data_IF_362543867415
#
_entry.id   IF_362543867415
#
_cell.length_a   1.000
_cell.length_b   1.000
_cell.length_c   1.000
_cell.angle_alpha   90.00
_cell.angle_beta   90.00
_cell.angle_gamma   90.00
#
_symmetry.space_group_name_H-M   'P 1'
#
loop_
_entity.id
_entity.type
_entity.pdbx_description
1 polymer ?
#
# COMPACT_ATOMS: atom_id res chain seq x y z
N UNK A 1 15.51 -6.33 -34.95
CA UNK A 1 14.76 -6.82 -34.03
C UNK A 1 15.52 -7.22 -33.27
N UNK A 2 16.24 -6.90 -31.73
CA UNK A 2 17.09 -7.64 -30.97
C UNK A 2 16.10 -8.36 -30.02
N UNK A 3 16.72 -9.90 -29.72
CA UNK A 3 15.48 -10.64 -28.71
C UNK A 3 16.30 -10.18 -27.00
N UNK A 4 15.35 -9.28 -26.79
CA UNK A 4 16.10 -8.89 -25.02
C UNK A 4 16.06 -10.51 -24.50
N UNK A 5 17.80 -11.14 -23.99
CA UNK A 5 17.40 -12.41 -22.90
C UNK A 5 16.56 -12.36 -21.88
N UNK A 6 15.99 -13.53 -22.45
CA UNK A 6 14.88 -14.18 -20.73
C UNK A 6 15.60 -15.18 -20.06
N UNK A 7 16.21 -14.58 -18.71
CA UNK A 7 17.02 -15.21 -17.80
C UNK A 7 16.05 -16.05 -17.43
N UNK A 8 15.37 -17.42 -17.49
CA UNK A 8 14.47 -17.73 -16.87
C UNK A 8 15.16 -19.08 -15.88
N UNK A 9 15.59 -18.56 -14.36
CA UNK A 9 15.80 -19.58 -13.95
C UNK A 9 15.29 -20.69 -13.02
N UNK A 10 15.62 -21.54 -14.21
CA UNK A 10 15.60 -23.38 -13.98
C UNK A 10 15.98 -23.86 -12.95
N UNK A 11 15.47 -23.69 -11.21
CA UNK A 11 15.77 -24.31 -10.45
C UNK A 11 16.44 -25.33 -10.84
N UNK A 12 17.37 -26.15 -10.85
CA UNK A 12 18.72 -27.25 -10.61
C UNK A 12 17.75 -28.26 -9.66
N UNK A 13 17.21 -29.54 -9.59
CA UNK A 13 17.44 -30.31 -8.49
C UNK A 13 18.98 -30.32 -7.29
N UNK A 14 18.88 -29.61 -6.91
CA UNK A 14 19.75 -30.08 -5.58
C UNK A 14 20.39 -31.07 -5.53
N UNK A 15 21.19 -31.77 -5.71
CA UNK A 15 21.77 -33.37 -5.22
C UNK A 15 21.61 -32.76 -3.80
N UNK A 16 20.81 -34.35 -2.93
CA UNK A 16 20.86 -34.84 -1.98
C UNK A 16 22.30 -34.42 -0.63
N UNK A 17 23.43 -34.49 -1.94
CA UNK A 17 24.97 -33.93 -1.08
C UNK A 17 24.97 -32.55 -0.42
N UNK A 18 24.11 -31.95 -0.89
CA UNK A 18 24.16 -30.40 -0.74
C UNK A 18 23.17 -29.87 0.30
N UNK A 19 22.85 -30.60 0.59
CA UNK A 19 21.91 -30.65 1.98
C UNK A 19 22.34 -30.46 3.61
N UNK A 20 23.99 -30.72 3.40
CA UNK A 20 24.40 -30.62 4.66
C UNK A 20 25.35 -29.10 5.03
N UNK A 21 24.87 -28.36 5.00
CA UNK A 21 25.93 -27.12 5.68
C UNK A 21 25.98 -27.66 7.27
N UNK A 22 27.09 -27.50 7.44
CA UNK A 22 27.47 -27.34 8.95
C UNK A 22 26.48 -26.81 10.11
N UNK A 23 26.04 -25.90 10.29
CA UNK A 23 25.30 -24.96 10.94
C UNK A 23 23.58 -25.31 10.91
N UNK A 24 23.26 -25.83 10.17
CA UNK A 24 21.81 -26.09 10.02
C UNK A 24 20.96 -26.83 11.62
N UNK A 25 20.04 -26.16 12.36
CA UNK A 25 19.87 -27.07 13.50
C UNK A 25 19.17 -28.10 12.53
N UNK A 26 19.38 -29.30 13.62
CA UNK A 26 18.44 -30.78 12.97
C UNK A 26 16.70 -30.38 13.50
N UNK A 27 16.30 -29.13 13.76
CA UNK A 27 14.75 -28.73 13.49
C UNK A 27 14.99 -28.47 11.61
N UNK A 28 15.53 -27.69 11.06
CA UNK A 28 14.82 -27.52 9.87
C UNK A 28 15.39 -28.14 8.79
N UNK A 29 16.23 -29.44 8.97
CA UNK A 29 16.10 -30.27 8.70
C UNK A 29 15.37 -31.11 8.14
N UNK A 30 14.91 -31.67 9.74
CA UNK A 30 13.51 -32.78 9.77
C UNK A 30 11.84 -32.19 8.92
N UNK A 31 12.01 -30.73 9.07
CA UNK A 31 10.75 -29.71 8.29
C UNK A 31 11.02 -29.72 7.06
N UNK A 32 11.66 -29.80 6.39
CA UNK A 32 12.41 -29.58 5.08
C UNK A 32 11.99 -31.33 4.64
N UNK A 33 12.42 -31.84 5.12
CA UNK A 33 12.45 -33.67 4.76
C UNK A 33 10.83 -33.71 4.81
N UNK A 34 10.60 -33.54 5.97
CA UNK A 34 8.57 -33.73 6.30
C UNK A 34 8.29 -33.35 5.03
N UNK A 35 8.31 -31.59 4.64
CA UNK A 35 7.34 -30.84 3.78
C UNK A 35 7.99 -31.56 2.43
N UNK A 36 9.32 -32.27 1.73
CA UNK A 36 9.33 -32.41 0.43
C UNK A 36 8.54 -33.99 0.59
N UNK A 37 8.80 -34.45 1.73
CA UNK A 37 8.04 -36.03 1.48
C UNK A 37 6.33 -35.98 1.75
N UNK A 38 5.66 -35.09 1.76
CA UNK A 38 4.61 -34.65 1.98
C UNK A 38 4.26 -34.14 0.50
N UNK A 39 4.85 -33.46 -0.04
CA UNK A 39 5.04 -32.91 -1.50
C UNK A 39 4.86 -34.20 -2.72
N UNK A 40 5.62 -34.46 -2.44
CA UNK A 40 5.84 -35.82 -3.02
C UNK A 40 4.65 -36.75 -3.09
N UNK A 41 4.10 -37.58 -2.01
CA UNK A 41 3.23 -37.80 -1.61
C UNK A 41 1.46 -37.58 -2.33
N UNK A 42 1.76 -36.25 -2.11
CA UNK A 42 0.82 -35.81 -2.65
C UNK A 42 1.06 -35.40 -4.24
N UNK A 43 1.43 -35.53 -5.11
CA UNK A 43 2.22 -35.03 -6.24
C UNK A 43 1.65 -36.94 -7.04
N UNK A 44 2.42 -38.13 -6.40
CA UNK A 44 1.96 -39.21 -6.28
C UNK A 44 0.70 -39.22 -6.37
N UNK A 45 -0.27 -38.95 -5.48
CA UNK A 45 -1.62 -39.85 -5.43
C UNK A 45 -2.81 -38.97 -6.29
N UNK A 46 -1.95 -37.61 -6.70
CA UNK A 46 -2.56 -36.84 -7.55
C UNK A 46 -2.28 -37.48 -9.30
N UNK A 47 -1.09 -37.91 -9.28
CA UNK A 47 -0.81 -38.31 -10.57
C UNK A 47 -1.80 -39.93 -10.83
N UNK A 48 -1.80 -40.49 -9.60
CA UNK A 48 -2.51 -41.92 -9.07
C UNK A 48 -4.26 -41.76 -9.66
N UNK A 49 -4.42 -40.94 -9.07
CA UNK A 49 -6.02 -40.85 -9.62
C UNK A 49 -6.64 -39.93 -10.73
N UNK A 50 -5.62 -39.26 -11.65
CA UNK A 50 -5.93 -39.00 -13.14
C UNK A 50 -4.74 -39.28 -13.82
N UNK A 51 -5.34 -40.32 -14.72
CA UNK A 51 -5.11 -40.97 -15.81
C UNK A 51 -4.50 -40.12 -17.02
N UNK A 52 -3.81 -39.42 -16.26
CA UNK A 52 -3.43 -38.06 -17.40
C UNK A 52 -1.65 -38.37 -18.43
N UNK A 53 -1.93 -39.31 -19.17
CA UNK A 53 -1.06 -39.79 -20.42
C UNK A 53 -1.29 -38.65 -21.71
N UNK A 54 -1.62 -37.34 -21.05
CA UNK A 54 -1.79 -36.52 -22.35
C UNK A 54 -0.66 -35.68 -22.28
N UNK A 55 0.23 -35.64 -23.40
CA UNK A 55 0.93 -34.42 -23.59
C UNK A 55 0.77 -32.94 -23.56
N UNK A 56 -0.69 -33.15 -23.70
CA UNK A 56 -1.35 -31.62 -23.92
C UNK A 56 -0.84 -31.01 -22.63
N UNK A 57 -1.02 -31.32 -21.32
CA UNK A 57 -0.98 -31.14 -20.25
C UNK A 57 0.46 -30.82 -19.69
N UNK A 58 1.36 -31.43 -20.36
CA UNK A 58 2.73 -30.64 -19.62
C UNK A 58 2.77 -30.10 -20.74
N UNK A 59 2.25 -29.80 -21.89
CA UNK A 59 2.38 -28.62 -22.97
C UNK A 59 1.48 -27.23 -22.23
N UNK A 60 0.37 -27.42 -21.60
CA UNK A 60 -0.05 -26.51 -20.39
C UNK A 60 0.11 -26.38 -19.49
N UNK A 61 0.97 -27.31 -18.62
CA UNK A 61 1.39 -26.50 -17.43
C UNK A 61 3.05 -25.92 -18.18
N UNK A 62 3.68 -25.92 -19.18
CA UNK A 62 4.67 -24.83 -19.41
C UNK A 62 4.19 -23.93 -20.40
N UNK A 63 2.76 -23.54 -20.62
CA UNK A 63 2.31 -22.35 -21.10
C UNK A 63 1.99 -21.17 -19.66
N UNK A 64 1.61 -22.17 -18.68
CA UNK A 64 0.84 -21.65 -18.06
C UNK A 64 1.98 -21.10 -16.79
N UNK A 65 3.66 -21.51 -16.84
CA UNK A 65 5.01 -21.03 -16.37
C UNK A 65 4.75 -19.51 -16.94
N UNK A 66 3.70 -19.11 -17.55
CA UNK A 66 4.20 -17.56 -17.63
C UNK A 66 4.93 -17.14 -16.53
N UNK A 67 5.93 -16.70 -16.97
CA UNK A 67 6.49 -15.74 -16.06
C UNK A 67 6.33 -14.31 -15.47
N UNK A 68 5.52 -14.19 -14.67
CA UNK A 68 4.83 -13.24 -13.95
C UNK A 68 6.04 -11.95 -14.20
N UNK A 69 5.46 -10.90 -14.96
CA UNK A 69 6.50 -9.64 -14.96
C UNK A 69 7.09 -9.39 -13.86
N UNK A 70 7.72 -9.02 -13.26
CA UNK A 70 7.68 -8.10 -11.96
C UNK A 70 7.57 -6.79 -12.08
N UNK A 71 6.91 -5.96 -11.27
CA UNK A 71 7.12 -4.89 -11.35
C UNK A 71 8.36 -3.96 -10.49
N UNK A 72 8.63 -3.33 -11.41
CA UNK A 72 10.38 -3.19 -11.41
C UNK A 72 10.40 -1.47 -12.04
N UNK A 73 10.50 -0.27 -10.71
CA UNK A 73 10.19 0.87 -10.98
C UNK A 73 12.01 1.56 -9.90
N UNK A 74 12.74 1.60 -11.38
CA UNK A 74 13.69 1.77 -10.51
C UNK A 74 14.00 3.32 -10.50
N UNK A 75 13.33 4.48 -11.31
CA UNK A 75 12.94 5.94 -11.07
C UNK A 75 12.61 5.85 -9.71
N UNK A 76 11.41 5.41 -8.75
CA UNK A 76 11.32 5.79 -7.90
C UNK A 76 12.22 5.76 -6.84
N UNK A 77 12.57 7.12 -5.73
CA UNK A 77 13.68 7.27 -4.81
C UNK A 77 12.49 7.15 -3.33
N UNK A 78 13.02 6.38 -2.43
CA UNK A 78 12.99 6.02 -1.24
C UNK A 78 13.27 6.71 -0.44
N UNK A 79 13.25 7.53 1.13
CA UNK A 79 14.23 8.34 2.11
C UNK A 79 13.14 7.61 3.40
N UNK A 80 14.46 7.58 4.16
CA UNK A 80 14.15 7.50 5.63
C UNK A 80 13.73 8.66 6.20
N UNK A 81 13.11 9.01 7.32
CA UNK A 81 12.76 9.83 8.49
C UNK A 81 13.99 10.59 8.36
N UNK A 82 15.05 9.76 9.00
CA UNK A 82 16.86 10.11 8.79
C UNK A 82 17.10 11.37 7.84
N UNK A 83 17.30 10.65 6.53
CA UNK A 83 17.50 11.23 5.63
C UNK A 83 16.88 12.13 4.71
N UNK A 84 15.61 12.44 5.16
CA UNK A 84 14.56 13.76 4.96
C UNK A 84 15.11 15.06 5.87
N UNK A 85 15.21 14.31 7.27
CA UNK A 85 15.32 15.26 8.20
C UNK A 85 16.87 16.01 8.34
N UNK A 86 18.31 14.95 7.51
CA UNK A 86 18.96 15.67 7.20
C UNK A 86 19.06 16.92 5.83
N UNK A 87 18.11 16.47 4.51
CA UNK A 87 18.23 17.49 3.64
C UNK A 87 16.63 18.39 4.07
N UNK A 88 16.01 18.46 5.04
CA UNK A 88 15.35 19.32 5.71
C UNK A 88 15.39 19.17 6.93
N UNK A 89 16.23 20.11 7.98
CA UNK A 89 16.64 20.00 9.14
C UNK A 89 15.50 21.01 9.67
N UNK A 90 14.73 20.65 10.84
CA UNK A 90 13.29 21.20 10.89
C UNK A 90 13.83 22.60 11.82
N UNK A 91 13.32 23.42 10.79
CA UNK A 91 13.80 25.18 10.72
C UNK A 91 12.47 25.33 12.05
N UNK A 92 12.94 25.98 13.26
CA UNK A 92 12.48 26.15 14.42
C UNK A 92 11.37 27.88 14.39
N UNK A 93 11.09 28.09 12.57
CA UNK A 93 10.37 28.74 12.32
C UNK A 93 9.81 29.07 11.19
N UNK A 94 8.63 29.88 11.18
CA UNK A 94 7.96 30.14 9.83
C UNK A 94 7.23 29.44 8.91
N UNK A 95 6.25 29.44 9.14
CA UNK A 95 4.75 29.23 8.27
C UNK A 95 3.70 28.22 8.75
N UNK A 96 2.98 28.41 9.35
CA UNK A 96 1.76 27.57 10.44
C UNK A 96 1.57 26.51 8.75
N UNK A 97 1.86 25.53 8.20
CA UNK A 97 1.64 24.88 7.23
C UNK A 97 0.73 23.45 7.37
N UNK A 98 -0.46 23.72 7.18
CA UNK A 98 -1.11 22.70 7.76
C UNK A 98 -0.71 21.08 6.55
N UNK A 99 -0.14 20.05 7.10
CA UNK A 99 -0.16 18.75 6.52
C UNK A 99 -1.30 17.94 7.42
N UNK A 100 -1.91 17.21 6.05
CA UNK A 100 -2.66 15.86 6.38
C UNK A 100 -2.07 14.62 6.15
N UNK A 101 -2.24 13.71 6.74
CA UNK A 101 -1.69 11.94 6.72
C UNK A 101 -2.83 11.43 6.53
N UNK A 102 -3.15 10.88 5.12
CA UNK A 102 -4.03 9.75 5.03
C UNK A 102 -3.78 8.49 4.91
N UNK A 103 -4.27 8.17 6.09
CA UNK A 103 -4.26 6.45 6.29
C UNK A 103 -4.70 5.69 5.35
N UNK A 104 -3.99 4.47 5.43
CA UNK A 104 -4.60 3.24 4.99
C UNK A 104 -6.08 2.45 5.08
N UNK A 105 -6.31 2.16 4.35
CA UNK A 105 -7.67 1.56 4.50
C UNK A 105 -8.47 0.57 3.83
N UNK A 106 -7.84 0.02 2.26
CA UNK A 106 -8.48 -0.64 0.99
C UNK A 106 -9.58 -0.05 0.65
N UNK A 107 -10.98 -0.41 0.73
CA UNK A 107 -11.93 0.30 0.75
C UNK A 107 -12.47 1.29 1.26
N UNK A 108 -12.03 1.78 2.82
CA UNK A 108 -12.00 2.82 3.54
C UNK A 108 -12.11 4.25 3.04
N UNK A 109 -10.70 3.75 2.20
CA UNK A 109 -10.25 4.86 1.70
C UNK A 109 -11.43 6.06 1.23
N UNK A 110 -12.46 5.44 0.72
CA UNK A 110 -13.11 6.18 -0.46
C UNK A 110 -13.53 7.35 0.74
N UNK A 111 -13.26 7.42 2.35
CA UNK A 111 -13.73 8.42 3.42
C UNK A 111 -13.07 9.67 2.66
N UNK A 112 -11.97 9.01 2.85
CA UNK A 112 -10.91 10.23 2.22
C UNK A 112 -11.61 11.23 1.07
N UNK A 113 -12.23 10.87 0.37
CA UNK A 113 -12.60 11.72 -0.17
C UNK A 113 -13.98 13.26 0.09
N UNK A 114 -14.77 12.62 1.04
CA UNK A 114 -15.24 13.36 1.51
C UNK A 114 -15.40 14.17 2.81
N UNK A 115 -13.97 14.15 3.15
CA UNK A 115 -12.76 14.86 3.88
C UNK A 115 -12.30 15.72 3.17
N UNK A 116 -11.68 15.57 1.87
CA UNK A 116 -11.38 16.74 1.12
C UNK A 116 -12.23 17.21 0.98
N UNK A 117 -13.61 16.92 0.40
CA UNK A 117 -14.59 17.68 -0.03
C UNK A 117 -15.60 18.83 1.09
N UNK A 118 -15.29 18.24 2.43
CA UNK A 118 -15.25 19.17 3.53
C UNK A 118 -14.48 20.28 3.79
N UNK A 119 -13.06 19.98 4.13
CA UNK A 119 -12.08 20.95 4.00
C UNK A 119 -11.83 21.99 2.59
N UNK A 120 -12.28 21.78 1.28
CA UNK A 120 -12.38 22.42 0.12
C UNK A 120 -13.72 23.38 0.29
N UNK A 121 -14.89 22.96 1.19
CA UNK A 121 -16.50 23.96 1.29
C UNK A 121 -15.84 24.72 2.35
N UNK A 122 -14.93 24.27 3.15
CA UNK A 122 -14.46 25.52 4.25
C UNK A 122 -13.42 26.35 4.04
N UNK A 123 -12.90 25.91 2.58
CA UNK A 123 -11.32 27.09 2.43
C UNK A 123 -10.35 26.83 3.01
N UNK A 124 -10.00 25.39 3.30
CA UNK A 124 -8.74 24.59 4.36
C UNK A 124 -8.38 24.37 3.26
N UNK A 125 -7.05 24.53 3.28
CA UNK A 125 -6.24 23.77 2.47
C UNK A 125 -4.57 23.27 3.06
N UNK A 126 -4.52 22.45 2.69
CA UNK A 126 -3.12 22.05 3.10
C UNK A 126 -2.00 22.25 2.30
N UNK A 127 -1.00 22.52 2.79
CA UNK A 127 0.32 22.61 1.83
C UNK A 127 1.12 21.10 1.58
N UNK A 128 0.68 20.57 2.25
CA UNK A 128 1.65 19.04 2.50
C UNK A 128 1.04 17.98 2.68
N UNK A 129 1.31 16.58 2.17
CA UNK A 129 0.40 15.95 2.82
C UNK A 129 0.99 14.58 2.29
N UNK A 130 1.00 13.34 3.35
CA UNK A 130 1.24 12.12 3.14
C UNK A 130 0.20 11.13 2.70
N UNK A 131 0.87 9.58 2.46
CA UNK A 131 -0.48 9.19 2.34
C UNK A 131 0.27 7.74 2.28
N UNK A 132 -0.34 6.11 3.00
CA UNK A 132 -0.29 5.46 2.78
C UNK A 132 -1.33 4.24 2.42
N UNK A 133 -1.19 3.24 1.14
CA UNK A 133 -1.95 2.65 0.49
C UNK A 133 -3.41 3.14 -0.32
N UNK A 134 -4.51 2.96 0.05
CA UNK A 134 -5.66 3.71 -0.01
C UNK A 134 -5.69 6.00 0.13
N UNK A 135 -4.92 5.94 1.14
CA UNK A 135 -4.49 7.31 1.84
C UNK A 135 -3.57 7.61 0.89
N UNK A 136 -2.53 6.74 0.26
CA UNK A 136 -1.12 7.29 -1.19
C UNK A 136 -2.28 7.51 -2.25
N UNK A 137 -3.12 7.18 -2.42
CA UNK A 137 -4.27 7.50 -3.87
C UNK A 137 -4.93 9.40 -3.24
N UNK A 138 -5.74 9.06 -1.77
CA UNK A 138 -5.66 10.24 -1.65
C UNK A 138 -4.66 11.41 -1.98
N UNK A 139 -3.59 11.10 -0.94
CA UNK A 139 -2.67 12.43 -1.06
C UNK A 139 -2.17 13.03 -2.60
N UNK A 140 -2.27 11.76 -3.56
CA UNK A 140 -1.56 12.18 -4.97
C UNK A 140 -2.54 12.67 -5.70
N UNK A 141 -3.76 12.39 -5.39
CA UNK A 141 -5.11 12.89 -6.39
C UNK A 141 -5.46 14.90 -5.07
N UNK A 142 -5.06 14.57 -4.20
CA UNK A 142 -5.67 16.51 -3.36
C UNK A 142 -4.05 16.73 -3.89
N UNK A 143 -2.96 16.33 -3.85
CA UNK A 143 -1.92 17.45 -4.20
C UNK A 143 -2.21 17.69 -5.80
N UNK A 144 -2.35 17.01 -7.15
CA UNK A 144 -2.46 17.04 -8.14
C UNK A 144 -3.70 18.52 -8.34
N UNK A 145 -4.13 19.14 -7.21
CA UNK A 145 -4.90 20.17 -7.59
C UNK A 145 -5.88 20.30 -8.78
N UNK A 146 -6.09 19.33 -9.05
CA UNK A 146 -7.63 18.38 -9.75
C UNK A 146 -8.68 19.59 -9.16
N UNK A 147 -9.51 19.68 -9.97
CA UNK A 147 -11.32 20.33 -9.20
C UNK A 147 -11.55 19.14 -8.97
N UNK A 148 -11.71 19.08 -7.52
CA UNK A 148 -12.45 18.17 -6.74
C UNK A 148 -13.48 17.40 -7.39
N UNK A 149 -14.44 18.23 -8.32
CA UNK A 149 -15.76 17.23 -9.09
C UNK A 149 -14.64 16.37 -10.26
N UNK A 150 -13.87 16.47 -10.81
CA UNK A 150 -13.41 15.50 -11.27
C UNK A 150 -12.76 14.44 -10.25
N UNK A 151 -12.22 14.81 -9.63
CA UNK A 151 -11.31 13.61 -8.66
C UNK A 151 -12.61 12.17 -8.30
N UNK A 152 -14.03 13.34 -8.11
CA UNK A 152 -15.05 12.43 -7.74
C UNK A 152 -15.91 11.79 -8.62
N UNK A 153 -15.68 12.16 -9.90
CA UNK A 153 -16.07 11.51 -10.88
C UNK A 153 -15.32 10.33 -11.14
N UNK A 154 -14.09 10.21 -11.09
CA UNK A 154 -12.82 9.28 -11.58
C UNK A 154 -13.50 8.16 -10.20
N UNK A 155 -13.35 9.08 -9.47
CA UNK A 155 -12.94 7.62 -7.97
C UNK A 155 -15.02 7.01 -7.96
N UNK A 156 -16.05 7.29 -8.55
CA UNK A 156 -17.26 7.07 -8.67
C UNK A 156 -17.05 6.20 -9.80
N UNK A 157 -17.13 6.35 -10.78
CA UNK A 157 -16.68 5.62 -12.05
C UNK A 157 -16.12 4.18 -11.97
N UNK A 158 -15.07 4.37 -10.43
CA UNK A 158 -13.85 3.50 -10.57
C UNK A 158 -14.85 1.90 -10.38
N UNK A 159 -14.25 1.09 -10.78
CA UNK A 159 -14.37 -0.26 -10.48
C UNK A 159 -13.51 -1.56 -10.64
N UNK A 160 -13.84 -2.38 -9.34
CA UNK A 160 -12.48 -3.18 -9.01
C UNK A 160 -11.66 -3.50 -9.95
N UNK A 161 -12.08 -3.73 -11.30
CA UNK A 161 -11.11 -4.63 -12.42
C UNK A 161 -10.35 -3.08 -12.61
N UNK A 162 -10.86 -2.02 -13.06
CA UNK A 162 -9.81 -0.76 -13.51
C UNK A 162 -8.69 -0.66 -12.69
N UNK A 163 -8.30 -1.05 -11.59
CA UNK A 163 -7.68 -1.40 -10.73
C UNK A 163 -6.73 -2.70 -10.18
N UNK A 164 -6.95 -3.50 -10.32
CA UNK A 164 -7.09 -4.65 -10.05
C UNK A 164 -6.95 -5.57 -11.79
N UNK A 165 -5.75 -6.41 -11.52
CA UNK A 165 -5.07 -7.09 -12.70
C UNK A 165 -4.82 -8.60 -11.74
N UNK A 166 -5.42 -9.44 -11.81
CA UNK A 166 -5.41 -10.58 -11.18
C UNK A 166 -4.27 -11.98 -12.16
N UNK A 167 -3.63 -11.91 -11.10
CA UNK A 167 -2.37 -12.66 -11.60
C UNK A 167 -2.17 -14.12 -11.10
N UNK A 168 -1.61 -15.04 -12.03
CA UNK A 168 -1.62 -16.53 -10.70
C UNK A 168 0.10 -16.08 -10.43
N UNK A 169 0.30 -16.04 -9.22
CA UNK A 169 1.74 -16.33 -9.12
C UNK A 169 2.14 -16.48 -7.17
N UNK A 170 3.12 -16.94 -6.91
CA UNK A 170 3.65 -17.20 -5.81
C UNK A 170 3.70 -16.04 -4.48
N UNK A 171 4.03 -14.67 -5.86
CA UNK A 171 4.22 -13.74 -4.92
C UNK A 171 3.01 -12.40 -5.09
N UNK A 172 1.83 -12.66 -5.28
CA UNK A 172 0.57 -12.55 -4.95
C UNK A 172 0.06 -13.04 -5.93
N UNK A 173 -1.57 -12.15 -5.51
CA UNK A 173 -2.55 -12.94 -6.55
C UNK A 173 -3.63 -11.59 -7.48
N UNK A 174 -2.55 -10.10 -7.37
CA UNK A 174 -2.74 -9.17 -8.43
C UNK A 174 -1.66 -8.19 -8.66
N UNK A 175 -1.46 -8.34 -9.75
CA UNK A 175 -0.21 -7.76 -10.62
C UNK A 175 0.10 -5.90 -9.92
N UNK A 176 -1.24 -5.63 -9.80
CA UNK A 176 -1.09 -3.74 -9.20
C UNK A 176 -1.04 -2.75 -10.31
N UNK A 177 -0.46 -3.12 -11.48
CA UNK A 177 -0.39 -2.43 -12.98
C UNK A 177 -1.51 -1.14 -13.68
N UNK A 178 -2.77 -2.21 -13.21
CA UNK A 178 -4.02 -0.91 -13.73
C UNK A 178 -3.85 -0.06 -12.50
N UNK A 179 -2.99 -0.50 -11.06
CA UNK A 179 -3.87 0.72 -10.23
C UNK A 179 -2.46 2.23 -10.59
N UNK A 180 -1.28 1.37 -11.17
CA UNK A 180 -0.61 2.47 -11.14
C UNK A 180 -0.66 3.38 -12.77
N UNK A 181 -1.27 2.09 -13.32
CA UNK A 181 -1.31 3.06 -14.80
C UNK A 181 -2.74 3.83 -14.57
N UNK A 182 -4.01 3.66 -13.67
CA UNK A 182 -5.04 4.32 -13.40
C UNK A 182 -4.53 5.68 -12.93
N UNK A 183 -3.99 6.20 -12.17
CA UNK A 183 -3.59 6.97 -10.99
C UNK A 183 -2.47 7.77 -12.58
N UNK A 184 -1.52 7.39 -13.38
CA UNK A 184 -0.49 7.97 -14.00
C UNK A 184 -1.99 8.65 -15.11
N UNK A 185 -2.70 8.00 -15.63
CA UNK A 185 -3.82 8.40 -16.41
C UNK A 185 -4.20 9.64 -16.10
N UNK A 186 -4.72 9.71 -14.78
CA UNK A 186 -5.65 10.63 -14.04
C UNK A 186 -4.52 12.13 -13.89
N UNK A 187 -3.03 11.72 -13.42
CA UNK A 187 -2.02 12.68 -13.21
C UNK A 187 -1.71 13.00 -14.39
N UNK A 188 -1.98 12.67 -15.74
CA UNK A 188 -1.33 12.83 -17.18
C UNK A 188 0.29 12.71 -17.56
N UNK A 189 0.84 11.33 -16.00
CA UNK A 189 1.91 10.95 -16.02
C UNK A 189 3.09 11.59 -15.13
N UNK A 190 2.50 12.85 -14.49
CA UNK A 190 3.40 13.20 -13.23
C UNK A 190 3.74 12.89 -12.83
N UNK A 191 5.17 12.99 -12.87
CA UNK A 191 6.61 12.70 -11.18
C UNK A 191 5.63 13.62 -9.81
N UNK A 192 5.78 12.58 -8.92
CA UNK A 192 5.63 13.21 -7.20
C UNK A 192 5.89 15.21 -7.35
N UNK A 193 7.30 14.67 -7.81
CA UNK A 193 8.00 16.38 -7.17
C UNK A 193 7.46 17.45 -8.63
N UNK A 194 6.49 17.15 -8.88
CA UNK A 194 5.65 18.01 -10.14
C UNK A 194 4.61 18.46 -9.92
N UNK A 195 4.04 17.43 -9.08
CA UNK A 195 2.60 18.07 -8.13
C UNK A 195 2.64 19.30 -7.71
N UNK A 196 1.63 20.17 -7.81
CA UNK A 196 1.49 21.47 -7.02
C UNK A 196 1.22 21.73 -5.37
N UNK A 197 1.30 20.80 -4.88
CA UNK A 197 1.33 20.38 -3.32
C UNK A 197 2.41 19.61 -2.87
N UNK A 198 3.41 19.74 -1.79
CA UNK A 198 4.51 19.10 -1.34
C UNK A 198 3.87 17.62 -0.75
N UNK A 199 4.16 16.58 -1.56
CA UNK A 199 3.55 15.07 -1.20
C UNK A 199 4.55 14.10 -1.37
N UNK A 200 4.14 12.99 -0.31
CA UNK A 200 5.01 11.95 -0.01
C UNK A 200 4.21 10.64 0.10
N UNK A 201 4.46 9.37 -0.27
CA UNK A 201 3.63 8.16 -0.16
C UNK A 201 5.10 7.10 0.25
N UNK A 202 4.34 6.79 1.44
CA UNK A 202 4.91 5.63 2.33
C UNK A 202 4.58 4.94 2.30
N UNK A 203 5.90 4.12 2.04
CA UNK A 203 6.48 2.29 1.56
C UNK A 203 7.23 1.76 2.84
N UNK A 204 6.85 -0.05 3.22
CA UNK A 204 8.07 -0.97 3.17
C UNK A 204 9.00 -1.09 2.96
N UNK A 205 10.12 -0.86 3.21
CA UNK A 205 11.64 -2.08 2.14
C UNK A 205 11.31 -3.22 3.34
N UNK A 206 11.22 -4.01 2.54
CA UNK A 206 11.35 -5.46 3.37
C UNK A 206 12.48 -5.86 3.84
N UNK A 207 13.84 -5.44 3.04
CA UNK A 207 15.15 -6.87 3.11
C UNK A 207 15.78 -5.57 4.18
N UNK A 208 16.04 -4.26 4.40
CA UNK A 208 16.25 -3.64 5.45
C UNK A 208 15.44 -3.36 6.73
N UNK A 209 14.12 -4.10 6.42
CA UNK A 209 13.19 -3.39 7.25
C UNK A 209 12.66 -2.25 7.80
N UNK A 210 12.82 -0.79 6.46
CA UNK A 210 12.48 0.25 6.74
C UNK A 210 11.38 0.88 5.84
N UNK A 211 11.10 1.72 7.24
CA UNK A 211 10.09 2.91 6.33
C UNK A 211 10.45 3.86 5.31
N UNK A 212 9.93 3.82 3.91
CA UNK A 212 10.93 5.12 3.54
C UNK A 212 9.47 6.08 2.98
N UNK A 213 9.54 7.24 2.85
CA UNK A 213 8.95 8.23 1.98
C UNK A 213 9.22 8.26 0.50
N UNK A 214 8.46 7.67 -0.54
CA UNK A 214 8.38 8.20 -1.71
C UNK A 214 8.30 9.62 -2.18
N UNK A 215 9.26 10.37 -2.61
CA UNK A 215 8.67 11.98 -2.96
C UNK A 215 9.59 11.98 -4.37
N UNK A 216 10.09 11.41 -4.94
CA UNK A 216 10.30 10.91 -6.25
C UNK A 216 10.05 9.83 -7.12
N UNK A 217 9.81 10.06 -8.52
CA UNK A 217 9.35 9.18 -9.47
C UNK A 217 8.05 9.16 -9.80
N UNK A 218 7.52 8.78 -10.59
CA UNK A 218 5.71 8.74 -11.18
C UNK A 218 4.78 8.05 -10.41
N UNK A 219 4.01 8.95 -10.22
CA UNK A 219 2.79 9.18 -9.03
C UNK A 219 2.00 7.57 -8.95
N UNK A 220 1.94 7.39 -10.09
CA UNK A 220 0.97 6.04 -9.88
C UNK A 220 1.94 4.57 -9.46
N UNK A 221 3.46 4.61 -9.88
CA UNK A 221 4.11 3.45 -9.52
C UNK A 221 4.25 4.15 -7.82
N UNK A 222 4.41 5.01 -7.47
CA UNK A 222 4.83 5.17 -5.86
C UNK A 222 3.11 4.35 -5.21
N UNK A 223 2.42 5.28 -5.59
CA UNK A 223 0.98 4.46 -5.04
C UNK A 223 0.83 2.62 -5.39
N UNK A 224 0.90 2.60 -6.64
CA UNK A 224 1.23 0.54 -6.64
C UNK A 224 1.94 0.66 -5.68
N UNK A 225 3.44 0.93 -5.38
CA UNK A 225 4.32 0.38 -4.19
C UNK A 225 3.89 0.63 -3.02
N UNK A 226 2.99 1.92 -2.23
CA UNK A 226 2.18 1.90 -1.08
C UNK A 226 0.91 0.98 -1.07
N UNK A 227 0.76 0.66 -2.35
CA UNK A 227 -0.75 -0.37 -2.16
C UNK A 227 0.05 -1.91 -2.21
N UNK A 228 0.62 -2.00 -2.02
CA UNK A 228 1.44 -3.67 -2.32
C UNK A 228 1.32 -4.38 -1.15
N UNK A 229 -0.38 -4.62 -1.01
CA UNK A 229 -0.15 -5.10 0.16
C UNK A 229 0.32 -6.87 0.59
N UNK A 230 1.12 -7.09 1.24
CA UNK A 230 1.27 -8.58 1.23
C UNK A 230 0.89 -9.96 1.01
N UNK A 231 0.97 -10.78 0.51
CA UNK A 231 0.34 -11.79 -0.01
C UNK A 231 -1.15 -11.71 -0.81
N UNK A 232 -1.23 -10.43 -1.06
CA UNK A 232 -2.81 -10.01 -1.92
C UNK A 232 -2.13 -9.11 -3.12
N UNK A 233 -0.94 -7.97 -3.52
CA UNK A 233 -0.12 -7.85 -4.73
C UNK A 233 0.98 -8.38 -4.76
N UNK A 234 1.51 -8.53 -5.82
CA UNK A 234 2.91 -8.46 -6.00
C UNK A 234 3.79 -7.44 -5.70
N UNK A 235 4.58 -7.49 -5.04
CA UNK A 235 6.03 -6.63 -4.61
C UNK A 235 6.50 -5.82 -5.35
N UNK A 236 7.05 -4.56 -5.17
CA UNK A 236 7.61 -3.30 -5.98
C UNK A 236 8.76 -3.92 -5.96
N UNK A 237 9.84 -3.78 -7.16
CA UNK A 237 11.67 -3.76 -6.85
C UNK A 237 11.73 -2.47 -7.41
N UNK A 238 12.84 -1.84 -6.29
CA UNK A 238 13.52 -0.81 -7.10
C UNK A 238 14.76 -1.22 -6.29
N UNK A 239 15.76 -1.14 -7.71
CA UNK A 239 16.84 -1.58 -7.45
C UNK A 239 17.15 -3.76 -7.14
N UNK A 240 18.05 -3.42 -5.91
CA UNK A 240 17.80 -4.56 -5.27
C UNK A 240 16.42 -4.95 -3.98
N UNK A 241 15.85 -3.72 -3.80
CA UNK A 241 14.95 -3.71 -2.57
C UNK A 241 13.67 -4.36 -3.31
N UNK A 242 13.10 -4.75 -1.98
CA UNK A 242 11.82 -5.15 -1.96
C UNK A 242 10.63 -4.26 -1.59
N UNK A 243 9.65 -3.55 -2.01
CA UNK A 243 8.55 -2.71 -1.60
C UNK A 243 7.22 -3.50 -1.50
N UNK A 244 6.94 -3.24 -0.27
CA UNK A 244 5.38 -3.38 -0.10
C UNK A 244 4.62 -2.27 0.56
N UNK A 245 3.45 -2.27 0.82
CA UNK A 245 2.45 -1.44 1.36
C UNK A 245 3.18 -0.88 2.49
N UNK A 246 2.90 0.37 2.75
CA UNK A 246 3.65 1.44 3.57
C UNK A 246 3.01 1.04 5.33
N UNK A 247 1.61 0.73 5.07
CA UNK A 247 1.29 -0.18 6.50
C UNK A 247 1.61 -0.79 7.30
N UNK A 248 2.63 -1.76 6.73
CA UNK A 248 3.34 -2.48 7.50
C UNK A 248 4.16 -1.72 8.64
N UNK A 249 4.37 -1.00 8.51
CA UNK A 249 5.02 0.33 9.63
C UNK A 249 4.86 0.81 9.51
N UNK A 250 4.21 1.91 8.64
CA UNK A 250 2.95 3.25 9.29
C UNK A 250 1.61 3.25 8.74
N UNK A 251 0.45 2.75 9.63
CA UNK A 251 -0.60 2.74 8.65
C UNK A 251 -1.10 4.34 8.07
N UNK A 252 -0.57 5.60 8.95
CA UNK A 252 -0.54 6.85 8.88
C UNK A 252 0.33 7.35 8.62
N UNK A 253 1.32 8.12 8.11
CA UNK A 253 1.93 8.57 7.71
C UNK A 253 2.40 10.37 8.58
N UNK A 254 2.23 10.37 9.77
CA UNK A 254 1.89 11.48 10.60
C UNK A 254 3.66 11.97 10.37
N UNK A 255 4.76 11.22 11.13
CA UNK A 255 6.05 11.53 11.24
C UNK A 255 6.47 12.30 9.72
N UNK A 256 6.21 11.68 8.84
CA UNK A 256 6.58 12.45 7.39
C UNK A 256 6.19 13.72 7.01
N UNK A 257 4.64 14.15 7.24
CA UNK A 257 4.56 15.35 7.33
C UNK A 257 4.94 16.21 8.27
N UNK A 258 5.37 15.85 8.96
CA UNK A 258 5.78 16.53 10.57
C UNK A 258 7.66 17.12 9.24
N UNK A 259 7.77 15.99 8.96
CA UNK A 259 9.80 15.66 8.32
C UNK A 259 9.42 16.93 6.89
N UNK A 260 8.34 16.74 6.01
CA UNK A 260 8.35 17.76 5.05
C UNK A 260 7.88 18.96 5.12
N UNK A 261 7.85 19.26 6.56
CA UNK A 261 8.03 21.06 7.34
C UNK A 261 6.50 21.29 7.48
N UNK A 262 5.22 20.40 7.50
CA UNK A 262 4.11 20.74 8.14
C UNK A 262 4.50 20.72 9.66
N UNK A 263 3.88 22.57 10.05
CA UNK A 263 3.51 22.64 11.61
C UNK A 263 2.52 21.93 12.75
N UNK A 264 1.31 21.64 11.61
CA UNK A 264 0.39 21.38 12.18
C UNK A 264 -0.39 20.01 11.37
N UNK A 265 -0.92 18.51 12.06
CA UNK A 265 -0.54 17.89 11.34
C UNK A 265 -2.13 17.00 11.44
N UNK A 266 -3.70 17.53 10.89
CA UNK A 266 -4.72 16.49 10.25
C UNK A 266 -4.64 15.09 10.11
N UNK A 267 -4.47 14.06 11.24
CA UNK A 267 -4.43 12.63 11.11
C UNK A 267 -5.90 11.96 10.08
N UNK A 268 -5.97 11.33 9.25
CA UNK A 268 -7.21 11.08 9.34
C UNK A 268 -6.52 8.95 8.94
N UNK A 269 -7.41 8.53 10.10
CA UNK A 269 -7.38 7.25 10.32
C UNK A 269 -8.50 6.18 9.83
N UNK A 270 -8.27 5.25 9.21
CA UNK A 270 -9.34 4.81 8.83
C UNK A 270 -9.95 3.30 8.69
N UNK A 271 -8.21 2.66 9.25
CA UNK A 271 -7.78 1.47 9.49
C UNK A 271 -7.80 1.23 10.88
N UNK A 272 -7.67 1.81 12.24
CA UNK A 272 -7.07 1.29 13.24
C UNK A 272 -8.24 1.67 14.31
N UNK A 273 -8.19 1.38 15.01
CA UNK A 273 -9.00 2.05 16.13
C UNK A 273 -10.94 1.18 16.52
N UNK A 274 -10.74 0.49 15.48
CA UNK A 274 -12.06 -0.29 15.13
C UNK A 274 -12.50 -1.77 15.67
N UNK A 275 -13.08 -2.57 16.08
CA UNK A 275 -13.91 -3.65 16.36
C UNK A 275 -13.42 -4.31 14.69
N UNK A 276 -12.95 -5.73 14.68
CA UNK A 276 -13.42 -6.62 13.72
C UNK A 276 -14.11 -7.84 13.64
N UNK A 277 -14.87 -8.25 12.88
CA UNK A 277 -15.64 -9.89 13.13
C UNK A 277 -14.23 -10.39 13.13
N UNK A 278 -14.69 -11.42 14.37
CA UNK A 278 -13.31 -12.31 14.69
C UNK A 278 -13.84 -13.61 13.68
N UNK A 279 -13.23 -14.76 12.85
CA UNK A 279 -13.48 -15.63 12.23
C UNK A 279 -12.40 -16.86 12.82
N UNK A 280 -12.32 -17.92 12.93
CA UNK A 280 -11.89 -18.89 13.40
C UNK A 280 -11.01 -19.14 12.31
N UNK A 281 -11.46 -18.77 10.84
CA UNK A 281 -10.51 -19.34 9.88
C UNK A 281 -9.50 -18.76 9.59
N UNK A 282 -8.22 -19.85 9.51
CA UNK A 282 -6.63 -19.14 9.61
C UNK A 282 -6.49 -18.45 8.73
N UNK A 283 -7.30 -17.82 7.54
CA UNK A 283 -7.15 -16.73 6.81
C UNK A 283 -7.16 -15.72 7.29
N UNK A 284 -8.60 -15.52 8.40
CA UNK A 284 -8.76 -13.98 8.77
C UNK A 284 -8.17 -13.80 10.11
N UNK A 285 -8.00 -14.89 10.98
CA UNK A 285 -7.28 -14.72 12.02
C UNK A 285 -5.46 -14.57 11.78
N UNK A 286 -4.81 -14.97 10.77
CA UNK A 286 -3.52 -13.95 10.23
C UNK A 286 -3.80 -12.61 9.93
N UNK A 287 -5.02 -12.36 9.05
CA UNK A 287 -5.45 -11.17 8.47
C UNK A 287 -5.13 -10.27 10.19
N UNK A 288 -6.10 -10.99 10.89
CA UNK A 288 -6.44 -9.76 12.01
C UNK A 288 -4.99 -9.62 13.04
N UNK A 289 -4.23 -10.48 13.20
CA UNK A 289 -3.22 -10.49 13.76
C UNK A 289 -2.15 -9.38 13.50
N UNK A 290 -1.91 -9.64 11.62
CA UNK A 290 -1.14 -9.09 11.14
C UNK A 290 -1.84 -7.16 11.13
N UNK A 291 -3.44 -7.28 11.37
CA UNK A 291 -3.47 -5.70 11.36
C UNK A 291 -3.64 -5.22 12.83
N UNK A 292 -3.56 -6.15 13.94
CA UNK A 292 -3.26 -5.42 15.35
C UNK A 292 -1.69 -5.00 15.76
N UNK A 293 -1.00 -5.70 14.60
CA UNK A 293 0.56 -5.65 15.33
C UNK A 293 0.67 -4.04 14.20
N UNK A 294 0.19 -3.67 13.10
CA UNK A 294 0.19 -2.20 12.04
C UNK A 294 -0.53 -1.46 13.43
N UNK A 295 -1.81 -1.60 13.52
CA UNK A 295 -2.13 -0.67 14.42
C UNK A 295 -1.56 -0.62 15.75
N UNK A 296 -0.80 -1.32 16.27
CA UNK A 296 -0.24 -1.26 17.49
C UNK A 296 0.95 -0.45 17.55
N UNK A 297 1.93 -1.06 16.46
CA UNK A 297 2.88 -0.22 15.84
C UNK A 297 2.97 1.43 15.40
N UNK A 298 1.61 1.66 15.10
CA UNK A 298 0.97 3.04 14.34
C UNK A 298 0.93 4.22 15.52
N UNK A 299 0.49 3.57 16.52
CA UNK A 299 -0.61 4.11 18.44
C UNK A 299 0.32 5.44 18.24
N UNK A 300 1.60 5.02 18.42
CA UNK A 300 2.84 6.38 18.87
C UNK A 300 2.55 7.23 18.09
N UNK A 301 2.55 7.21 16.67
CA UNK A 301 2.74 8.17 15.60
C UNK A 301 1.47 8.95 15.73
N UNK A 302 0.18 8.25 15.55
CA UNK A 302 -1.06 9.02 15.93
C UNK A 302 -1.02 10.02 16.65
N UNK A 303 -0.06 9.71 18.33
CA UNK A 303 -0.13 10.85 18.94
C UNK A 303 0.71 11.88 18.52
N UNK A 304 1.42 11.93 17.31
CA UNK A 304 1.63 12.82 17.35
C UNK A 304 1.05 14.07 16.46
N UNK A 305 0.20 13.76 16.19
CA UNK A 305 -0.79 14.65 15.02
C UNK A 305 -1.65 15.52 16.09
N UNK A 306 -1.79 16.99 15.60
CA UNK A 306 -2.41 17.59 16.08
C UNK A 306 -4.13 17.08 16.50
N UNK A 307 -4.51 16.45 15.19
CA UNK A 307 -5.87 16.32 15.10
C UNK A 307 -5.57 15.06 14.66
N UNK A 308 -6.87 14.28 15.09
CA UNK A 308 -6.54 12.79 14.76
C UNK A 308 -8.45 12.48 14.62
N UNK A 309 -8.91 12.89 13.01
CA UNK A 309 -9.78 12.23 12.38
C UNK A 309 -10.21 10.44 12.26
N UNK A 310 -11.58 9.93 12.83
CA UNK A 310 -11.71 8.47 12.63
C UNK A 310 -12.89 8.03 11.76
N UNK A 311 -13.15 8.43 10.83
CA UNK A 311 -14.87 8.17 10.38
C UNK A 311 -15.41 7.29 10.58
N UNK A 312 -16.71 7.02 10.69
CA UNK A 312 -16.98 5.83 11.32
C UNK A 312 -17.92 4.95 9.97
N UNK A 313 -16.72 4.07 9.29
CA UNK A 313 -17.47 4.04 8.38
C UNK A 313 -16.22 2.37 8.31
N UNK A 314 -17.79 1.33 8.05
CA UNK A 314 -16.86 -0.32 7.85
C UNK A 314 -17.49 -0.91 6.81
N UNK A 315 -16.96 -1.47 5.38
CA UNK A 315 -17.31 -2.02 4.88
C UNK A 315 -18.02 -3.55 5.10
N UNK A 316 -19.42 -3.69 4.38
CA UNK A 316 -19.91 -5.07 4.45
C UNK A 316 -18.90 -5.75 3.79
N UNK A 317 -17.95 -5.30 2.81
CA UNK A 317 -17.23 -6.65 2.16
C UNK A 317 -16.41 -5.68 1.25
N UNK A 318 -15.19 -6.30 2.06
CA UNK A 318 -13.85 -5.53 1.80
C UNK A 318 -13.29 -5.47 0.35
N UNK A 319 -13.37 -6.36 -0.87
CA UNK A 319 -13.37 -6.05 -1.93
C UNK A 319 -14.75 -5.48 -3.10
N UNK A 320 -15.72 -5.25 -2.54
CA UNK A 320 -16.91 -4.50 -3.31
C UNK A 320 -16.56 -2.71 -2.75
N UNK A 321 -17.06 -2.20 -4.34
CA UNK A 321 -16.87 -0.48 -4.19
C UNK A 321 -18.83 -0.55 -4.12
N UNK A 322 -19.35 -1.06 -3.87
CA UNK A 322 -21.00 -0.75 -3.56
C UNK A 322 -21.09 0.22 -3.03
N UNK A 323 -20.72 0.46 -1.72
CA UNK A 323 -20.52 1.41 -0.29
C UNK A 323 -19.27 2.64 -0.39
N UNK A 324 -19.16 3.13 -1.93
CA UNK A 324 -18.32 4.33 -1.98
C UNK A 324 -19.01 5.41 -1.25
N UNK A 325 -20.61 5.62 -1.59
CA UNK A 325 -21.07 6.72 -1.60
C UNK A 325 -21.03 6.94 -0.29
N UNK A 326 -21.33 6.01 1.03
CA UNK A 326 -21.24 6.02 2.07
C UNK A 326 -20.39 5.95 3.24
N UNK A 327 -19.32 5.29 2.14
CA UNK A 327 -17.75 6.11 2.71
C UNK A 327 -17.35 7.26 2.65
N UNK A 328 -17.69 7.98 1.42
CA UNK A 328 -17.60 9.25 0.97
C UNK A 328 -17.85 10.28 2.59
N UNK A 329 -19.65 9.86 2.75
CA UNK A 329 -20.77 10.77 3.42
C UNK A 329 -20.03 10.64 4.59
N UNK A 330 -19.70 9.35 5.26
CA UNK A 330 -19.16 8.86 6.95
C UNK A 330 -17.75 10.07 6.76
N UNK A 331 -16.77 10.25 5.72
CA UNK A 331 -15.71 11.05 5.65
C UNK A 331 -16.08 12.34 6.10
N UNK A 332 -17.20 13.01 4.99
CA UNK A 332 -17.67 14.26 4.92
C UNK A 332 -18.50 14.57 6.40
N UNK A 333 -19.08 14.21 6.88
CA UNK A 333 -19.82 14.58 7.75
C UNK A 333 -18.61 14.34 9.44
N UNK A 334 -17.66 13.63 9.05
CA UNK A 334 -16.74 13.33 10.39
C UNK A 334 -15.62 14.81 10.21
N UNK A 335 -15.91 14.77 9.25
CA UNK A 335 -14.68 16.08 8.94
C UNK A 335 -15.67 17.60 9.38
N UNK A 336 -16.68 17.66 8.53
CA UNK A 336 -17.74 18.92 9.31
C UNK A 336 -17.71 18.84 10.92
N UNK A 337 -17.89 17.70 11.37
CA UNK A 337 -18.01 18.06 13.03
C UNK A 337 -16.96 18.15 13.60
N UNK A 338 -15.28 17.98 12.77
CA UNK A 338 -13.85 18.56 13.49
C UNK A 338 -13.70 20.12 13.00
N UNK A 339 -14.00 20.79 11.79
CA UNK A 339 -14.10 21.82 11.05
C UNK A 339 -14.31 23.25 12.45
N UNK A 340 -15.01 23.09 13.15
CA UNK A 340 -15.23 24.51 14.08
C UNK A 340 -14.01 24.31 15.17
N UNK A 341 -13.41 23.34 15.74
CA UNK A 341 -12.44 22.74 16.31
C UNK A 341 -11.41 23.24 15.86
N UNK A 342 -11.30 22.78 14.47
CA UNK A 342 -9.94 23.16 13.61
C UNK A 342 -10.01 24.33 13.13
N UNK A 343 -10.57 24.99 12.72
CA UNK A 343 -10.56 26.43 12.19
C UNK A 343 -10.07 27.45 13.96
N UNK A 344 -10.92 27.37 14.56
CA UNK A 344 -10.26 28.20 16.08
C UNK A 344 -8.87 27.88 16.27
N UNK A 345 -8.13 26.21 16.28
CA UNK A 345 -7.20 26.25 16.78
C UNK A 345 -5.89 26.49 15.45
N UNK A 346 -6.20 26.49 14.29
CA UNK A 346 -5.81 27.30 13.05
C UNK A 346 -5.75 28.82 13.56
N UNK A 347 -6.66 29.57 13.64
CA UNK A 347 -6.34 30.89 14.29
C UNK A 347 -5.74 31.32 15.36
N UNK A 348 -5.83 30.89 16.37
CA UNK A 348 -5.36 30.86 17.47
C UNK A 348 -3.79 30.58 17.54
N UNK A 349 -3.21 29.99 16.51
CA UNK A 349 -1.95 29.62 16.46
C UNK A 349 -0.77 30.30 14.93
N UNK A 350 -1.65 31.49 14.41
CA UNK A 350 -1.20 32.16 13.62
C UNK A 350 -0.97 33.47 14.72
#
# INVERSE_FOLDING_TARGET
>A
MKLANVSCFLIKPEKESDLKTPNSSPFSYLAKRALISFVKSNIQAFNDSMKLNSPLFLILALFWSGCVQENRYDSLQGRTLADLQEIHPLQDNETNKLGIAFGGGGMRGFVHLGVIQALEEAGIQAEIVTGTSAGAIAAVLYASSLPLQQIHEEMIKLERWDVADPVISLKGLIQGRKLASWINQILGNKLLSELPKKVGVAVTELVGSQLLLVVEGKAGEAVQASSSIPGTFVPVKVGQEIWVDGGVLSVVPVRFARTLGASHVLAIDTFCGRGYPVSENAFWTTTQAFRLQMCSGNKSELEEADWLLQPDFEPKDFLSFAEREVAIQAGYEAMKALLPTLKEELVDRN
#
